data_IF_255303689464
#
_entry.id   IF_255303689464
#
_cell.length_a   1.000
_cell.length_b   1.000
_cell.length_c   1.000
_cell.angle_alpha   90.00
_cell.angle_beta   90.00
_cell.angle_gamma   90.00
#
_symmetry.space_group_name_H-M   'P 1'
#
loop_
_entity.id
_entity.type
_entity.pdbx_description
1 polymer ?
#
# COMPACT_ATOMS: atom_id res chain seq x y z
N UNK A 1 -34.76 -4.72 20.19
CA UNK A 1 -32.85 -4.34 20.16
C UNK A 1 -32.12 -4.95 21.25
N UNK A 2 -31.58 -6.46 20.79
CA UNK A 2 -30.67 -6.94 21.78
C UNK A 2 -29.35 -6.09 21.82
N UNK A 3 -28.92 -5.67 23.07
CA UNK A 3 -27.62 -4.73 23.11
C UNK A 3 -26.34 -6.07 22.76
N UNK A 4 -26.35 -5.66 21.57
CA UNK A 4 -24.45 -6.70 21.25
C UNK A 4 -23.48 -6.08 22.02
N UNK A 5 -23.64 -6.90 23.20
CA UNK A 5 -22.64 -7.25 24.40
C UNK A 5 -20.65 -7.30 23.61
N UNK A 6 -20.21 -6.44 23.55
CA UNK A 6 -18.64 -6.18 23.30
C UNK A 6 -17.81 -7.61 23.53
N UNK A 7 -18.16 -7.80 24.57
CA UNK A 7 -17.40 -8.90 25.57
C UNK A 7 -18.34 -10.16 25.61
N UNK A 8 -19.37 -10.30 24.51
CA UNK A 8 -20.64 -12.08 24.94
C UNK A 8 -19.36 -12.43 23.68
N UNK A 9 -19.84 -14.05 23.51
CA UNK A 9 -19.04 -14.70 22.66
C UNK A 9 -19.24 -14.58 21.08
N UNK A 10 -20.57 -14.31 21.02
CA UNK A 10 -20.60 -13.38 19.10
C UNK A 10 -19.97 -12.26 19.32
N UNK A 11 -20.06 -11.29 19.83
CA UNK A 11 -19.55 -9.97 19.93
C UNK A 11 -17.66 -10.27 19.51
N UNK A 12 -16.98 -10.95 20.45
CA UNK A 12 -15.27 -11.36 20.66
C UNK A 12 -15.40 -11.76 18.77
N UNK A 13 -16.25 -13.22 18.47
CA UNK A 13 -16.64 -13.96 17.31
C UNK A 13 -16.12 -12.64 16.18
N UNK A 14 -17.16 -11.86 16.08
CA UNK A 14 -17.39 -10.90 15.04
C UNK A 14 -16.31 -9.55 15.35
N UNK A 15 -15.52 -9.38 16.52
CA UNK A 15 -14.14 -8.48 16.47
C UNK A 15 -13.13 -9.27 15.83
N UNK A 16 -13.47 -10.59 16.86
CA UNK A 16 -11.92 -11.23 15.72
C UNK A 16 -11.93 -11.02 14.03
N UNK A 17 -12.77 -11.56 13.63
CA UNK A 17 -13.37 -11.64 12.20
C UNK A 17 -13.19 -10.32 11.57
N UNK A 18 -13.47 -9.39 12.22
CA UNK A 18 -13.14 -7.49 11.35
C UNK A 18 -11.75 -7.75 11.81
N UNK A 19 -11.39 -7.87 12.83
CA UNK A 19 -10.00 -7.42 12.66
C UNK A 19 -9.27 -7.94 11.99
N UNK A 20 -9.11 -9.64 11.89
CA UNK A 20 -8.51 -10.10 10.16
C UNK A 20 -8.84 -9.68 9.47
N UNK A 21 -9.94 -9.65 8.81
CA UNK A 21 -9.99 -8.93 7.54
C UNK A 21 -9.50 -8.04 7.21
N UNK A 22 -9.36 -6.68 8.13
CA UNK A 22 -8.49 -5.34 8.42
C UNK A 22 -7.52 -5.39 8.44
N UNK A 23 -6.66 -6.62 8.80
CA UNK A 23 -5.47 -6.89 9.02
C UNK A 23 -4.84 -7.17 7.38
N UNK A 24 -5.87 -8.23 6.35
CA UNK A 24 -5.52 -8.67 5.72
C UNK A 24 -5.99 -7.55 4.34
N UNK A 25 -6.73 -6.34 4.35
CA UNK A 25 -6.76 -5.47 3.73
C UNK A 25 -5.39 -4.44 3.87
N UNK A 26 -5.10 -4.10 4.64
CA UNK A 26 -3.83 -3.18 5.15
C UNK A 26 -2.95 -3.45 4.79
N UNK A 27 -2.47 -5.12 5.42
CA UNK A 27 -1.04 -5.79 4.91
C UNK A 27 -0.57 -5.82 3.78
N UNK A 28 -1.37 -5.33 2.48
CA UNK A 28 -0.75 -5.60 1.33
C UNK A 28 -0.22 -4.52 0.78
N UNK A 29 -1.22 -3.19 1.63
CA UNK A 29 -0.74 -1.59 1.73
C UNK A 29 0.63 -1.53 1.63
N UNK A 30 0.39 -1.71 3.61
CA UNK A 30 1.84 -1.48 3.95
C UNK A 30 2.86 -1.81 3.32
N UNK A 31 3.16 -3.60 3.30
CA UNK A 31 3.51 -4.77 2.42
C UNK A 31 4.40 -3.66 1.33
N UNK A 32 3.75 -3.44 0.23
CA UNK A 32 4.15 -2.80 -1.08
C UNK A 32 5.24 -1.47 -0.91
N UNK A 33 4.63 -0.16 -0.14
CA UNK A 33 5.80 0.82 0.26
C UNK A 33 6.50 0.34 1.34
N UNK A 34 7.09 -0.70 2.14
CA UNK A 34 7.62 -0.76 2.68
C UNK A 34 8.93 -1.39 2.10
N UNK A 35 8.38 -2.83 1.67
CA UNK A 35 9.30 -3.95 0.63
C UNK A 35 10.13 -2.57 -0.10
N UNK A 36 9.69 -1.97 -0.93
CA UNK A 36 10.85 -0.84 -1.54
C UNK A 36 12.29 -0.04 -0.85
N UNK A 37 11.70 0.01 0.50
CA UNK A 37 12.90 0.24 0.88
C UNK A 37 13.53 -0.81 1.34
N UNK A 38 13.02 -1.37 1.57
CA UNK A 38 13.71 -2.90 1.76
C UNK A 38 14.69 -3.41 0.99
N UNK A 39 14.13 -3.43 -0.79
CA UNK A 39 14.83 -3.93 -1.66
C UNK A 39 15.90 -2.47 -2.17
N UNK A 40 16.15 -1.72 -1.35
CA UNK A 40 16.73 -0.07 -2.34
C UNK A 40 18.09 -0.42 -3.16
N UNK A 41 19.12 -1.31 -2.07
CA UNK A 41 20.25 -1.86 -2.79
C UNK A 41 19.76 -2.26 -4.77
N UNK A 42 19.21 -3.24 -4.20
CA UNK A 42 18.63 -3.57 -5.91
C UNK A 42 18.38 -3.17 -6.54
N UNK A 43 17.60 -1.71 -6.06
CA UNK A 43 16.86 -1.13 -7.02
C UNK A 43 17.49 -0.30 -7.82
N UNK A 44 18.82 0.51 -6.69
CA UNK A 44 20.08 0.80 -7.41
C UNK A 44 20.75 0.45 -7.93
N UNK A 45 20.67 -1.11 -7.74
CA UNK A 45 21.85 -1.66 -9.15
C UNK A 45 21.37 -1.74 -10.39
N UNK A 46 19.93 -2.26 -10.20
CA UNK A 46 19.14 -1.67 -11.46
C UNK A 46 18.69 -0.89 -12.29
N UNK A 47 18.61 0.20 -11.50
CA UNK A 47 18.61 1.46 -11.99
C UNK A 47 19.73 1.98 -12.76
N UNK A 48 20.77 1.73 -11.91
CA UNK A 48 22.02 2.27 -12.53
C UNK A 48 22.51 1.08 -13.84
N UNK A 49 22.31 0.12 -13.86
CA UNK A 49 22.60 -0.84 -15.06
C UNK A 49 21.41 -0.36 -16.14
N UNK A 50 19.94 -0.53 -15.65
CA UNK A 50 19.06 -0.30 -16.64
C UNK A 50 19.94 1.02 -17.69
N UNK A 51 20.34 1.79 -16.77
CA UNK A 51 20.71 4.03 -17.58
C UNK A 51 22.36 3.25 -17.79
N UNK A 52 23.20 2.82 -17.53
CA UNK A 52 24.40 2.47 -18.26
C UNK A 52 24.26 1.91 -19.56
N UNK A 53 22.82 0.41 -19.88
CA UNK A 53 22.90 0.00 -21.29
C UNK A 53 22.53 0.99 -22.01
N UNK A 54 22.27 2.04 -21.54
CA UNK A 54 21.63 3.73 -22.66
C UNK A 54 22.61 4.53 -22.65
N UNK A 55 23.84 4.23 -22.09
CA UNK A 55 25.12 4.66 -22.44
C UNK A 55 24.71 6.49 -21.24
N UNK A 56 24.10 6.22 -20.17
CA UNK A 56 23.75 7.53 -19.46
C UNK A 56 23.64 7.10 -18.03
N UNK A 57 24.82 6.75 -17.70
CA UNK A 57 24.88 6.19 -16.26
C UNK A 57 24.18 7.46 -15.26
N UNK A 58 23.29 6.96 -14.20
CA UNK A 58 22.80 8.13 -13.30
C UNK A 58 23.91 8.87 -12.11
N UNK A 59 23.56 9.98 -12.30
CA UNK A 59 24.21 10.90 -11.13
C UNK A 59 23.62 10.09 -9.81
N UNK A 60 24.65 10.45 -8.77
CA UNK A 60 23.55 9.63 -7.17
C UNK A 60 22.58 10.27 -7.18
N UNK A 61 22.64 12.02 -7.14
CA UNK A 61 21.39 12.58 -7.30
C UNK A 61 20.08 12.54 -8.21
N UNK A 62 20.42 11.89 -9.41
CA UNK A 62 18.94 11.57 -10.02
C UNK A 62 18.94 10.39 -9.56
N UNK A 63 19.46 9.45 -9.05
CA UNK A 63 19.25 7.79 -8.32
C UNK A 63 18.19 8.17 -7.40
N UNK A 64 18.53 9.07 -6.28
CA UNK A 64 17.69 9.35 -5.27
C UNK A 64 16.22 9.99 -5.80
N UNK A 65 16.67 11.19 -6.76
CA UNK A 65 15.40 12.02 -7.57
C UNK A 65 14.14 10.70 -8.05
N UNK A 66 14.71 9.68 -8.37
CA UNK A 66 13.56 8.59 -9.24
C UNK A 66 13.30 7.79 -7.76
N UNK A 67 14.27 7.28 -7.03
CA UNK A 67 13.56 6.23 -5.51
C UNK A 67 12.69 7.34 -4.75
N UNK A 68 12.69 8.93 -4.71
CA UNK A 68 12.04 9.38 -4.30
C UNK A 68 10.44 9.54 -5.17
N UNK A 69 10.39 10.02 -6.67
CA UNK A 69 9.49 9.99 -7.20
C UNK A 69 8.93 8.55 -6.86
N UNK A 70 9.18 7.19 -7.22
CA UNK A 70 8.56 5.88 -6.68
C UNK A 70 7.82 6.06 -5.86
N UNK A 71 8.47 6.41 -4.75
CA UNK A 71 7.59 6.71 -3.35
C UNK A 71 6.49 7.41 -3.13
N UNK A 72 6.74 8.98 -3.53
CA UNK A 72 5.51 9.71 -3.86
C UNK A 72 4.43 9.19 -5.08
N UNK A 73 4.62 8.26 -5.99
CA UNK A 73 3.55 7.64 -6.59
C UNK A 73 2.62 6.92 -5.80
N UNK A 74 3.49 6.27 -4.73
CA UNK A 74 2.48 5.21 -4.01
C UNK A 74 1.62 6.12 -3.40
N UNK A 75 1.83 6.76 -2.50
CA UNK A 75 1.01 7.93 -2.06
C UNK A 75 -0.22 8.82 -2.97
N UNK A 76 0.03 9.44 -3.56
CA UNK A 76 -0.68 9.70 -4.83
C UNK A 76 -2.06 8.22 -5.01
N UNK A 77 -1.72 7.36 -5.49
CA UNK A 77 -1.96 6.24 -5.72
C UNK A 77 -3.12 6.36 -4.48
N UNK A 78 -2.66 6.31 -3.51
CA UNK A 78 -3.42 6.39 -1.93
C UNK A 78 -5.10 6.95 -1.71
N UNK A 79 -4.46 8.24 -2.04
CA UNK A 79 -5.27 9.60 -1.42
C UNK A 79 -6.01 9.58 -3.49
N UNK A 80 -6.05 9.42 -4.50
CA UNK A 80 -6.64 9.06 -5.63
C UNK A 80 -7.84 7.98 -5.05
N UNK A 81 -7.39 6.63 -4.80
CA UNK A 81 -8.35 5.44 -4.01
C UNK A 81 -8.97 5.93 -3.10
N UNK A 82 -8.97 6.89 -2.12
CA UNK A 82 -9.19 7.36 -0.91
C UNK A 82 -10.54 8.04 -1.58
N UNK A 83 -10.19 9.00 -1.93
CA UNK A 83 -11.27 10.09 -2.91
C UNK A 83 -12.21 9.26 -3.87
N UNK A 84 -11.97 8.19 -4.85
CA UNK A 84 -12.76 7.14 -4.83
C UNK A 84 -13.49 6.32 -4.33
N UNK A 85 -13.12 5.93 -3.06
CA UNK A 85 -13.79 4.76 -1.85
C UNK A 85 -15.08 5.25 -1.80
N UNK A 86 -15.99 6.37 -1.66
CA UNK A 86 -17.10 6.51 -1.77
C UNK A 86 -18.08 6.53 -3.08
N UNK A 87 -17.48 6.41 -4.31
CA UNK A 87 -18.14 6.62 -5.13
C UNK A 87 -17.66 4.94 -5.49
N UNK A 88 -17.06 4.40 -5.32
CA UNK A 88 -16.99 3.03 -5.79
C UNK A 88 -17.67 2.07 -4.55
N UNK A 89 -17.75 2.24 -3.14
CA UNK A 89 -18.31 2.09 -2.18
C UNK A 89 -20.04 2.06 -2.14
N UNK A 90 -20.72 2.97 -3.01
CA UNK A 90 -21.99 3.29 -3.36
C UNK A 90 -22.85 2.55 -4.65
N UNK A 91 -22.04 2.22 -5.39
CA UNK A 91 -22.46 2.05 -6.61
C UNK A 91 -22.18 0.71 -6.63
N UNK A 92 -21.29 -0.21 -5.78
CA UNK A 92 -20.73 -1.45 -5.98
C UNK A 92 -21.02 -2.60 -4.57
N UNK A 93 -21.41 -1.18 -3.50
CA UNK A 93 -21.51 -1.67 -2.39
C UNK A 93 -20.14 -2.36 -1.78
N UNK A 94 -19.85 -2.50 -0.35
CA UNK A 94 -18.53 -2.70 0.72
C UNK A 94 -18.06 -3.90 0.19
N UNK A 95 -18.82 -4.95 0.22
CA UNK A 95 -18.38 -6.71 -0.21
C UNK A 95 -18.41 -7.47 -1.70
N UNK A 96 -18.86 -6.77 -2.76
CA UNK A 96 -19.24 -7.21 -3.95
C UNK A 96 -17.42 -7.83 -4.46
#
# INVERSE_FOLDING_TARGET
MESATLFSANGIRLFLLGWILTAITNFPAAFTHTSVNSAVLKMNEYLNDSYTDRYRPLDHYEVSLIKSGINSVWYVGQVAGAMMSPYVCDNWGRKR
#
